data_IF_182635652812
#
_entry.id   IF_182635652812
#
_cell.length_a   1.000
_cell.length_b   1.000
_cell.length_c   1.000
_cell.angle_alpha   90.00
_cell.angle_beta   90.00
_cell.angle_gamma   90.00
#
_symmetry.space_group_name_H-M   'P 1'
#
loop_
_entity.id
_entity.type
_entity.pdbx_description
1 polymer ?
#
# COMPACT_ATOMS: atom_id res chain seq x y z
N UNK A 1 -9.40 12.10 33.47
CA UNK A 1 -9.04 12.28 32.19
C UNK A 1 -7.80 11.24 31.22
N UNK A 2 -8.69 10.15 30.61
CA UNK A 2 -7.78 9.43 29.84
C UNK A 2 -7.17 9.35 29.24
N UNK A 3 -5.79 9.08 29.27
CA UNK A 3 -4.48 9.36 28.43
C UNK A 3 -4.85 8.46 26.73
N UNK A 4 -6.13 8.30 26.67
CA UNK A 4 -6.42 7.38 25.30
C UNK A 4 -6.79 8.92 24.30
N UNK A 5 -6.98 9.51 24.63
CA UNK A 5 -7.39 11.23 23.85
C UNK A 5 -6.16 12.15 23.25
N UNK A 6 -4.81 11.74 23.72
CA UNK A 6 -4.13 12.75 23.84
C UNK A 6 -3.26 12.68 22.73
N UNK A 7 -2.63 13.94 22.00
CA UNK A 7 -1.96 14.08 20.87
C UNK A 7 -0.48 13.49 21.41
N UNK A 8 -0.14 12.59 20.11
CA UNK A 8 1.28 12.27 20.46
C UNK A 8 1.71 12.20 18.93
N UNK A 9 3.14 12.27 19.12
CA UNK A 9 4.34 12.29 18.24
C UNK A 9 3.77 10.67 17.40
N UNK A 10 4.50 10.71 15.94
CA UNK A 10 4.73 9.54 15.56
C UNK A 10 5.82 8.25 15.92
N UNK A 11 7.01 10.20 16.31
CA UNK A 11 8.52 8.64 17.18
C UNK A 11 7.90 8.21 18.44
N UNK A 12 7.09 8.91 19.37
CA UNK A 12 6.68 8.71 20.49
C UNK A 12 5.49 6.72 20.23
N UNK A 13 5.18 6.79 19.16
CA UNK A 13 4.43 5.59 18.57
C UNK A 13 4.79 4.54 18.13
N UNK A 14 6.48 4.51 17.84
CA UNK A 14 7.11 3.42 16.67
C UNK A 14 6.21 3.98 15.37
N UNK A 15 5.45 4.68 15.11
CA UNK A 15 5.21 4.88 13.48
C UNK A 15 5.67 5.98 12.69
N UNK A 16 7.19 6.20 13.33
CA UNK A 16 7.57 7.73 12.41
C UNK A 16 8.78 7.12 11.05
N UNK A 17 8.57 5.90 10.71
CA UNK A 17 9.67 5.36 9.90
C UNK A 17 8.71 4.64 8.44
N UNK A 18 9.25 5.54 7.48
CA UNK A 18 8.83 5.26 6.42
C UNK A 18 9.20 4.15 5.72
N UNK A 19 8.53 3.23 5.05
CA UNK A 19 9.04 2.19 4.19
C UNK A 19 10.20 2.96 3.24
N UNK A 20 10.20 4.00 2.55
CA UNK A 20 10.66 4.88 1.54
C UNK A 20 12.16 4.76 1.65
N UNK A 21 12.27 4.98 3.33
CA UNK A 21 13.46 5.35 3.61
C UNK A 21 14.00 3.84 3.93
N UNK A 22 13.36 3.13 4.35
CA UNK A 22 13.77 1.98 4.90
C UNK A 22 13.17 0.65 4.73
N UNK A 23 13.16 0.34 3.27
CA UNK A 23 12.73 -0.21 2.37
C UNK A 23 11.76 -1.58 2.55
N UNK A 24 13.12 -2.65 3.69
CA UNK A 24 12.78 -3.82 4.11
C UNK A 24 11.85 -3.93 5.11
N UNK A 25 11.17 -2.32 5.64
CA UNK A 25 10.00 -2.85 6.61
C UNK A 25 8.88 -2.64 5.88
N UNK A 26 8.60 -2.61 4.24
CA UNK A 26 7.55 -2.31 4.01
C UNK A 26 6.30 -3.31 3.99
N UNK A 27 5.41 -3.32 4.42
CA UNK A 27 4.41 -1.80 4.19
C UNK A 27 4.48 -0.69 5.27
N UNK A 28 5.76 -1.04 6.11
CA UNK A 28 5.73 0.05 6.96
C UNK A 28 5.03 -0.24 8.26
N UNK A 29 4.84 0.27 9.76
CA UNK A 29 4.07 0.25 11.04
C UNK A 29 2.62 1.46 10.23
N UNK A 30 2.01 0.47 10.94
CA UNK A 30 0.39 0.89 11.00
C UNK A 30 -0.25 1.16 12.19
N UNK A 31 -0.80 2.29 11.94
CA UNK A 31 -1.85 2.17 13.57
C UNK A 31 -2.29 1.25 14.07
N UNK A 32 -2.46 1.03 15.45
CA UNK A 32 -3.61 -0.20 15.88
C UNK A 32 -5.04 0.89 16.14
N UNK A 33 -5.28 1.80 15.97
CA UNK A 33 -6.26 2.40 15.97
C UNK A 33 -6.57 3.56 15.26
N UNK A 34 -7.68 4.06 14.44
CA UNK A 34 -7.70 5.37 14.28
C UNK A 34 -7.77 6.44 14.46
N UNK A 35 -6.84 7.64 13.39
CA UNK A 35 -6.72 8.74 13.62
C UNK A 35 -6.58 9.51 13.23
N UNK A 36 -6.02 10.78 12.90
CA UNK A 36 -5.79 11.86 11.90
C UNK A 36 -4.16 11.94 12.11
N UNK A 37 -3.60 11.70 11.09
CA UNK A 37 -2.44 12.15 10.77
C UNK A 37 -2.62 13.69 10.48
N UNK A 38 -1.47 14.41 11.52
CA UNK A 38 -1.25 16.10 10.98
C UNK A 38 0.55 16.13 11.29
N UNK A 39 1.25 16.16 10.20
CA UNK A 39 2.33 16.27 10.40
C UNK A 39 2.94 15.16 10.94
N UNK A 40 3.82 15.21 11.83
CA UNK A 40 4.86 14.68 12.89
C UNK A 40 3.90 13.85 13.88
N UNK A 41 2.37 14.25 14.01
CA UNK A 41 1.68 13.70 14.93
C UNK A 41 0.57 12.71 14.79
N UNK A 42 0.00 12.26 15.84
CA UNK A 42 -1.49 11.30 15.79
C UNK A 42 -2.37 11.80 16.58
N UNK A 43 -3.10 11.79 16.42
CA UNK A 43 -4.78 13.02 16.95
C UNK A 43 -5.47 11.86 17.14
N UNK A 44 -6.73 12.35 18.33
CA UNK A 44 -7.63 11.24 17.85
C UNK A 44 -8.85 11.95 16.98
N UNK A 45 -9.72 10.79 16.32
CA UNK A 45 -10.51 11.13 15.72
C UNK A 45 -11.98 11.26 15.87
N UNK A 46 -12.74 12.38 15.60
CA UNK A 46 -13.98 12.86 16.23
C UNK A 46 -14.87 12.32 15.89
N UNK A 47 -14.76 11.82 14.41
CA UNK A 47 -15.73 10.74 13.45
C UNK A 47 -14.91 10.12 12.88
N UNK A 48 -15.83 8.73 11.72
CA UNK A 48 -14.90 7.84 11.18
C UNK A 48 -15.28 8.25 9.71
N UNK A 49 -15.95 9.47 9.55
CA UNK A 49 -16.51 9.37 7.88
C UNK A 49 -16.43 10.75 7.87
N UNK A 50 -16.08 11.48 6.72
CA UNK A 50 -15.28 12.53 6.94
C UNK A 50 -15.82 13.07 5.31
N UNK A 51 -16.55 13.88 4.87
CA UNK A 51 -17.72 14.40 4.21
C UNK A 51 -16.86 15.39 3.52
N UNK A 52 -16.74 15.63 2.15
CA UNK A 52 -16.27 16.19 1.04
C UNK A 52 -15.17 15.49 1.24
N UNK A 53 -14.19 14.38 1.46
CA UNK A 53 -12.93 13.59 1.17
C UNK A 53 -13.13 12.58 0.65
N UNK A 54 -12.20 12.24 -0.10
CA UNK A 54 -12.54 10.83 -0.55
C UNK A 54 -11.88 9.47 -0.28
N UNK A 55 -12.82 8.38 0.07
CA UNK A 55 -12.52 7.12 0.92
C UNK A 55 -11.25 6.16 0.05
N UNK A 56 -10.29 5.98 0.14
CA UNK A 56 -9.07 5.18 -0.42
C UNK A 56 -8.89 4.01 0.69
N UNK A 57 -9.14 2.86 0.40
CA UNK A 57 -8.44 1.98 0.48
C UNK A 57 -7.05 1.69 0.67
N UNK A 58 -6.13 1.45 1.70
CA UNK A 58 -4.78 1.20 1.74
C UNK A 58 -4.70 -0.09 2.02
N UNK A 59 -4.19 -0.44 0.87
CA UNK A 59 -3.54 -2.32 1.08
C UNK A 59 -1.81 -2.51 1.28
N UNK A 60 -0.81 -1.46 1.28
CA UNK A 60 0.11 -1.01 1.61
C UNK A 60 0.62 0.05 1.85
N UNK A 61 1.84 0.88 1.97
CA UNK A 61 2.15 1.91 2.66
C UNK A 61 1.94 2.90 2.90
N UNK A 62 0.84 3.12 1.68
CA UNK A 62 -0.50 4.29 2.15
C UNK A 62 -1.55 4.52 3.45
N UNK A 63 -1.18 2.96 4.06
CA UNK A 63 -1.96 2.52 5.68
C UNK A 63 -0.75 3.09 6.50
N UNK A 64 0.42 3.41 6.38
CA UNK A 64 1.67 3.98 7.34
C UNK A 64 1.73 5.69 7.02
N UNK A 65 1.22 6.12 8.15
CA UNK A 65 1.54 7.49 8.51
C UNK A 65 2.63 8.23 8.33
N UNK A 66 3.96 7.25 8.55
CA UNK A 66 5.13 7.94 8.31
C UNK A 66 5.24 7.94 6.42
N UNK A 67 5.11 6.97 5.89
CA UNK A 67 4.93 7.12 4.41
C UNK A 67 4.16 8.40 3.63
N UNK A 68 2.73 8.44 3.88
CA UNK A 68 1.59 9.37 3.52
C UNK A 68 2.47 10.92 4.33
N UNK A 69 2.80 11.28 5.23
CA UNK A 69 3.72 12.37 5.46
C UNK A 69 4.78 12.54 4.84
N UNK A 70 5.90 11.43 4.11
CA UNK A 70 6.88 11.76 3.84
C UNK A 70 6.36 11.91 1.84
N UNK A 71 5.00 11.46 1.42
CA UNK A 71 4.94 11.90 0.50
C UNK A 71 4.45 13.21 0.23
N UNK A 72 3.17 13.71 1.30
CA UNK A 72 2.38 15.27 1.60
C UNK A 72 3.56 16.67 1.49
N UNK A 73 5.06 15.61 2.37
CA UNK A 73 6.10 17.05 2.56
C UNK A 73 6.68 17.25 1.65
N UNK A 74 6.76 16.74 0.14
CA UNK A 74 7.24 16.87 -0.76
C UNK A 74 6.59 17.99 -1.66
N UNK A 75 5.45 18.07 -1.21
CA UNK A 75 4.59 18.95 -1.74
C UNK A 75 4.11 20.47 -1.12
N UNK A 76 3.39 21.58 -1.31
CA UNK A 76 3.14 22.18 -0.73
C UNK A 76 1.65 21.80 -0.08
N UNK A 77 1.40 20.77 -0.17
CA UNK A 77 0.36 20.60 1.23
C UNK A 77 -0.51 19.92 2.38
N UNK A 78 -1.58 20.13 2.77
CA UNK A 78 -1.48 20.14 4.02
C UNK A 78 -0.85 18.51 4.40
N UNK A 79 -0.44 17.85 5.53
CA UNK A 79 -0.38 16.71 5.99
C UNK A 79 -1.44 15.86 6.91
N UNK A 80 -2.29 16.99 6.73
CA UNK A 80 -3.45 16.52 8.13
C UNK A 80 -4.69 15.10 7.22
N UNK A 81 -4.56 13.91 7.40
CA UNK A 81 -5.32 13.13 6.65
C UNK A 81 -5.84 12.24 7.66
N UNK A 82 -7.20 11.90 7.61
CA UNK A 82 -8.12 11.47 8.55
C UNK A 82 -7.90 9.75 8.08
N UNK A 83 -7.34 9.20 9.05
CA UNK A 83 -7.04 7.40 8.83
C UNK A 83 -7.84 6.63 9.63
N UNK A 84 -9.08 5.95 8.86
CA UNK A 84 -9.90 4.88 9.71
C UNK A 84 -9.98 3.69 9.50
N UNK A 85 -9.57 2.93 10.40
CA UNK A 85 -9.89 1.13 10.26
C UNK A 85 -10.93 0.64 9.55
N UNK A 86 -11.04 -0.45 9.13
CA UNK A 86 -12.24 -0.42 8.22
C UNK A 86 -11.89 -2.31 7.94
N UNK A 87 -13.35 -2.95 8.37
CA UNK A 87 -12.80 -4.08 7.21
C UNK A 87 -13.65 -4.39 6.29
N UNK A 88 -12.57 -4.92 5.08
CA UNK A 88 -12.98 -4.83 3.52
C UNK A 88 -13.09 -6.05 2.93
N UNK A 89 -14.10 -6.71 2.91
CA UNK A 89 -14.80 -7.79 2.17
C UNK A 89 -14.26 -7.41 0.30
N UNK A 90 -14.37 -8.10 -0.02
CA UNK A 90 -13.61 -8.35 -1.41
C UNK A 90 -12.37 -8.23 -1.80
N UNK A 91 -11.23 -8.04 -1.27
CA UNK A 91 -9.88 -7.40 -1.37
C UNK A 91 -8.96 -8.52 -0.67
N UNK A 92 -8.11 -9.17 -1.27
CA UNK A 92 -6.70 -9.56 -0.40
C UNK A 92 -6.00 -8.99 -0.99
N UNK A 93 -4.77 -8.92 -0.51
CA UNK A 93 -3.37 -7.85 -0.28
C UNK A 93 -2.43 -8.63 -0.57
N UNK A 94 -2.12 -8.88 -2.08
CA UNK A 94 -1.22 -9.25 -3.16
C UNK A 94 -0.23 -8.49 -3.32
N UNK A 95 1.00 -9.25 -4.09
CA UNK A 95 2.23 -8.52 -4.18
C UNK A 95 1.96 -8.15 -5.58
N UNK A 96 2.24 -6.83 -5.82
CA UNK A 96 2.60 -6.42 -7.37
C UNK A 96 3.76 -6.23 -7.95
N UNK A 97 3.43 -7.20 -9.08
CA UNK A 97 4.23 -7.48 -10.03
C UNK A 97 5.31 -6.47 -10.86
N UNK A 98 5.51 -5.25 -9.63
CA UNK A 98 7.05 -4.71 -10.35
C UNK A 98 8.10 -4.39 -9.04
N UNK A 99 9.08 -4.05 -9.32
CA UNK A 99 10.16 -3.60 -8.24
C UNK A 99 10.54 -1.76 -8.19
N UNK A 100 9.90 -1.60 -7.28
CA UNK A 100 9.98 0.12 -6.61
C UNK A 100 11.52 0.41 -6.82
N UNK A 101 11.77 1.83 -7.70
CA UNK A 101 12.83 2.38 -7.25
C UNK A 101 13.35 2.50 -5.57
N UNK A 102 12.17 2.59 -5.26
CA UNK A 102 12.50 2.66 -3.51
C UNK A 102 13.19 1.72 -2.92
N UNK A 103 13.74 0.11 -3.61
CA UNK A 103 14.21 -1.04 -3.15
C UNK A 103 13.00 -2.21 -2.85
N UNK A 104 11.92 -1.95 -3.10
CA UNK A 104 10.79 -2.75 -2.60
C UNK A 104 10.19 -3.31 -3.82
N UNK A 105 9.33 -4.57 -3.39
CA UNK A 105 7.73 -5.43 -4.07
C UNK A 105 6.95 -4.74 -3.40
N UNK A 106 5.94 -4.14 -4.13
CA UNK A 106 4.45 -3.29 -3.23
C UNK A 106 4.13 -4.27 -3.32
N UNK A 107 2.66 -4.16 -2.25
CA UNK A 107 1.53 -4.81 -2.52
C UNK A 107 0.28 -4.00 -3.56
N UNK A 108 -0.57 -5.12 -4.08
CA UNK A 108 -1.33 -4.52 -5.03
C UNK A 108 -3.00 -5.19 -4.68
N UNK A 109 -4.21 -4.29 -4.21
CA UNK A 109 -5.56 -4.97 -4.05
C UNK A 109 -5.55 -6.30 -5.34
N UNK A 110 -6.17 -7.43 -4.62
CA UNK A 110 -6.44 -8.71 -5.48
C UNK A 110 -8.24 -8.94 -5.30
N UNK A 111 -8.87 -8.87 -6.52
CA UNK A 111 -10.22 -9.24 -5.91
C UNK A 111 -10.07 -11.07 -5.39
N UNK A 112 -11.46 -11.38 -4.22
CA UNK A 112 -11.05 -12.03 -3.11
C UNK A 112 -12.25 -11.89 -2.81
N UNK A 113 -13.81 -12.09 -2.76
CA UNK A 113 -14.81 -12.12 -2.96
C UNK A 113 -15.49 -12.84 -1.42
N UNK A 114 -14.31 -14.27 -1.20
CA UNK A 114 -15.21 -14.68 0.47
C UNK A 114 -14.24 -14.19 1.59
N UNK A 115 -13.34 -13.01 0.98
CA UNK A 115 -11.89 -12.20 1.67
C UNK A 115 -12.30 -11.07 2.52
N UNK A 116 -12.08 -11.11 4.28
CA UNK A 116 -12.26 -10.19 4.82
C UNK A 116 -11.21 -9.48 5.41
N UNK A 117 -10.19 -8.44 4.71
CA UNK A 117 -9.49 -7.51 5.58
C UNK A 117 -9.45 -6.62 6.10
N UNK A 118 -8.67 -6.82 7.32
CA UNK A 118 -8.72 -5.32 8.26
C UNK A 118 -8.08 -4.54 7.85
N UNK A 119 -7.89 -3.06 7.28
CA UNK A 119 -7.48 -2.23 6.28
C UNK A 119 -7.70 -0.93 6.99
N UNK A 120 -6.75 0.47 6.33
CA UNK A 120 -7.23 1.54 6.48
C UNK A 120 -8.08 2.48 5.53
N UNK A 121 -8.82 3.38 5.31
CA UNK A 121 -9.23 3.77 4.93
C UNK A 121 -8.56 5.22 4.95
N UNK A 122 -7.92 5.82 4.49
CA UNK A 122 -7.14 6.96 4.14
C UNK A 122 -8.64 8.45 3.48
N UNK A 123 -8.32 9.10 4.02
CA UNK A 123 -9.39 10.85 3.91
C UNK A 123 -8.54 11.71 3.03
N UNK A 124 -7.82 12.10 1.93
CA UNK A 124 -7.30 12.24 1.13
C UNK A 124 -8.34 13.87 0.61
N UNK A 125 -8.37 15.19 1.10
CA UNK A 125 -8.72 16.09 0.22
C UNK A 125 -8.76 16.28 -1.12
N UNK A 126 -8.95 16.97 -1.99
CA UNK A 126 -8.60 16.80 -3.47
C UNK A 126 -7.09 17.05 -4.04
N UNK A 127 -6.34 18.44 -2.95
CA UNK A 127 -5.27 18.47 -3.37
C UNK A 127 -4.01 17.41 -2.94
N UNK A 128 -4.42 16.67 -1.57
CA UNK A 128 -3.63 15.59 -1.16
C UNK A 128 -3.87 14.37 -1.92
N UNK A 129 -5.00 14.32 -2.50
CA UNK A 129 -5.09 13.24 -3.87
C UNK A 129 -4.67 13.09 -5.29
N UNK A 130 -4.39 14.45 -5.32
CA UNK A 130 -3.67 14.79 -6.50
C UNK A 130 -2.60 14.58 -6.15
N UNK A 131 -1.81 14.53 -5.04
CA UNK A 131 -0.16 14.02 -4.56
C UNK A 131 0.04 12.61 -4.68
N UNK A 132 -1.09 12.35 -4.26
CA UNK A 132 -1.46 10.53 -4.28
C UNK A 132 -1.32 10.07 -5.19
N UNK A 133 -2.06 10.09 -6.32
CA UNK A 133 -1.87 9.95 -7.36
C UNK A 133 -0.82 9.87 -8.53
N UNK A 134 0.09 11.27 -8.52
CA UNK A 134 1.14 11.55 -8.78
C UNK A 134 2.15 10.17 -8.61
N UNK A 135 2.05 10.60 -7.07
CA UNK A 135 3.08 9.27 -6.11
C UNK A 135 3.48 7.82 -6.40
N UNK A 136 2.01 7.81 -6.95
CA UNK A 136 1.69 6.13 -7.81
C UNK A 136 1.48 6.34 -9.13
N UNK A 137 2.88 6.27 -9.33
CA UNK A 137 3.04 6.57 -11.05
C UNK A 137 2.55 4.63 -11.67
N UNK A 138 2.78 3.82 -10.86
CA UNK A 138 2.44 2.54 -11.29
C UNK A 138 1.10 1.98 -11.04
N UNK A 139 -0.13 2.79 -10.40
CA UNK A 139 -1.12 2.22 -10.13
C UNK A 139 -2.16 3.00 -10.56
N UNK A 140 -3.19 2.63 -11.18
CA UNK A 140 -4.31 3.44 -11.54
C UNK A 140 -5.59 3.38 -10.25
N UNK A 141 -5.90 4.47 -9.89
CA UNK A 141 -6.96 4.67 -8.98
C UNK A 141 -8.38 4.10 -9.63
N UNK A 142 -8.47 2.97 -8.65
CA UNK A 142 -9.82 2.47 -8.96
C UNK A 142 -11.02 3.26 -8.10
N UNK A 143 -12.63 3.09 -8.78
CA UNK A 143 -13.95 2.83 -7.59
C UNK A 143 -13.88 1.30 -7.62
N UNK A 144 -14.07 1.16 -6.38
CA UNK A 144 -14.57 -0.26 -5.67
C UNK A 144 -15.86 -0.27 -5.57
N UNK A 145 -16.98 -0.95 -6.46
CA UNK A 145 -18.33 -0.98 -6.10
C UNK A 145 -19.03 -1.71 -5.76
N UNK A 146 -19.86 -0.88 -4.33
CA UNK A 146 -20.75 -2.11 -4.09
C UNK A 146 -22.15 -2.43 -5.08
N UNK A 147 -22.53 -3.79 -4.56
CA UNK A 147 -22.18 -4.95 -3.44
C UNK A 147 -20.66 -5.83 -3.44
N UNK A 148 -19.99 -5.78 -4.82
CA UNK A 148 -18.90 -6.67 -4.75
C UNK A 148 -17.98 -6.26 -3.64
N UNK A 149 -17.63 -4.93 -3.02
CA UNK A 149 -16.92 -4.32 -1.98
C UNK A 149 -17.63 -4.00 -0.81
N UNK A 150 -17.05 -4.28 0.04
CA UNK A 150 -18.21 -3.98 1.39
C UNK A 150 -16.34 -3.08 2.21
N UNK A 151 -16.41 -1.77 2.15
CA UNK A 151 -16.18 -1.51 3.26
C UNK A 151 -16.50 -1.11 4.46
N UNK A 152 -16.54 -1.73 5.63
CA UNK A 152 -17.36 -0.88 7.14
C UNK A 152 -16.54 -0.73 7.86
N UNK A 153 -16.83 0.50 8.57
CA UNK A 153 -16.35 0.61 9.81
C UNK A 153 -16.29 0.41 10.95
N UNK A 154 -15.82 1.06 12.18
CA UNK A 154 -15.83 0.00 13.39
C UNK A 154 -16.95 0.40 14.09
N UNK A 155 -17.75 1.53 13.35
CA UNK A 155 -19.33 1.86 14.14
C UNK A 155 -20.17 0.81 13.26
N UNK A 156 -19.88 0.38 12.33
CA UNK A 156 -20.98 -0.65 11.43
C UNK A 156 -21.27 -0.36 10.27
N UNK A 157 -20.89 1.10 10.05
CA UNK A 157 -21.37 2.01 8.44
C UNK A 157 -20.50 1.17 8.06
N UNK A 158 -21.42 1.23 6.81
CA UNK A 158 -20.98 0.66 5.14
C UNK A 158 -20.53 2.24 4.20
N UNK A 159 -19.29 2.34 3.64
CA UNK A 159 -18.88 2.90 2.74
C UNK A 159 -19.84 2.82 1.21
N UNK A 160 -20.63 3.68 0.68
CA UNK A 160 -21.33 3.39 -0.57
C UNK A 160 -20.31 3.27 -1.50
N UNK A 161 -19.16 4.50 -1.46
CA UNK A 161 -18.50 4.13 -2.28
C UNK A 161 -16.77 4.17 -1.91
N UNK A 162 -15.30 3.83 -2.22
CA UNK A 162 -14.36 3.55 -1.83
C UNK A 162 -13.60 3.56 -3.06
N UNK A 163 -12.09 4.06 -3.27
CA UNK A 163 -11.11 3.93 -4.36
C UNK A 163 -10.21 2.77 -3.53
N UNK A 164 -8.93 2.09 -4.62
CA UNK A 164 -8.26 1.54 -4.40
C UNK A 164 -7.03 1.68 -5.27
N UNK A 165 -5.78 1.59 -4.94
CA UNK A 165 -5.16 1.78 -5.99
C UNK A 165 -4.55 0.24 -6.65
N UNK A 166 -4.49 0.06 -8.11
CA UNK A 166 -4.19 -1.41 -9.15
C UNK A 166 -2.96 -0.88 -9.61
N UNK A 167 -1.99 -2.05 -9.29
CA UNK A 167 -1.07 -1.96 -10.12
C UNK A 167 -0.84 -2.34 -11.54
N UNK A 168 -0.55 -1.27 -12.53
CA UNK A 168 -0.47 -1.45 -13.92
C UNK A 168 -0.21 -3.05 -14.24
N UNK A 169 1.13 -3.44 -13.68
CA UNK A 169 2.03 -5.04 -14.02
C UNK A 169 1.38 -5.76 -13.47
N UNK A 170 -0.20 -5.93 -13.19
CA UNK A 170 -0.46 -6.91 -12.62
C UNK A 170 -0.21 -7.62 -11.10
N UNK A 171 -0.11 -8.89 -10.59
CA UNK A 171 0.43 -9.56 -9.51
C UNK A 171 0.81 -10.88 -9.51
N UNK A 172 2.01 -11.03 -8.59
CA UNK A 172 2.87 -12.19 -8.85
C UNK A 172 1.82 -13.20 -8.10
N UNK A 173 2.14 -14.50 -8.73
CA UNK A 173 1.57 -15.74 -8.30
C UNK A 173 2.72 -16.95 -7.37
N UNK A 174 1.35 -17.81 -7.09
CA UNK A 174 2.66 -18.38 -5.81
C UNK A 174 2.99 -19.71 -6.55
N UNK A 175 2.89 -19.91 -7.71
CA UNK A 175 3.47 -21.05 -8.77
C UNK A 175 2.23 -21.75 -9.39
N UNK A 176 0.88 -21.64 -8.38
CA UNK A 176 0.17 -22.49 -9.34
C UNK A 176 -1.20 -21.48 -9.86
N UNK A 177 -0.51 -20.35 -9.86
CA UNK A 177 -1.52 -19.49 -10.71
C UNK A 177 -2.50 -18.21 -9.82
N UNK A 178 -2.40 -18.42 -8.67
CA UNK A 178 -2.98 -17.92 -7.45
C UNK A 178 -2.20 -16.84 -6.85
N UNK A 179 -2.88 -15.58 -7.00
CA UNK A 179 -2.38 -14.67 -6.88
C UNK A 179 -1.37 -14.56 -4.82
N UNK A 180 -0.43 -14.45 -5.01
CA UNK A 180 0.51 -14.39 -3.95
C UNK A 180 0.11 -13.72 -3.00
N UNK A 181 -0.28 -13.64 -1.72
CA UNK A 181 0.07 -12.56 -0.40
C UNK A 181 1.21 -12.38 -0.01
N UNK A 182 0.94 -10.93 0.15
CA UNK A 182 2.57 -10.30 0.90
C UNK A 182 2.59 -11.14 2.11
N UNK A 183 4.06 -11.58 2.53
CA UNK A 183 4.28 -11.80 3.35
C UNK A 183 4.67 -10.86 4.88
N UNK A 184 5.07 -9.43 3.72
CA UNK A 184 6.06 -8.94 4.41
C UNK A 184 7.61 -8.88 3.34
N UNK A 185 7.91 -7.93 3.68
CA UNK A 185 8.99 -7.07 2.31
C UNK A 185 10.30 -8.63 2.87
N UNK A 186 10.78 -8.95 4.07
CA UNK A 186 12.13 -9.21 3.85
C UNK A 186 11.89 -10.89 3.44
N UNK A 187 10.78 -11.24 4.06
CA UNK A 187 10.28 -12.56 4.00
C UNK A 187 10.40 -12.55 1.89
N UNK A 188 9.12 -12.00 1.41
CA UNK A 188 8.66 -11.70 -0.13
C UNK A 188 9.99 -11.34 -0.68
N UNK A 189 11.00 -10.63 -0.75
CA UNK A 189 12.64 -10.69 -1.16
C UNK A 189 13.55 -12.06 -1.20
N UNK A 190 13.80 -12.80 0.14
CA UNK A 190 14.17 -13.58 0.42
C UNK A 190 13.71 -14.84 -0.53
N UNK A 191 12.31 -15.12 -0.69
CA UNK A 191 11.68 -15.98 -1.46
C UNK A 191 11.63 -15.65 -3.12
N UNK A 192 11.42 -14.61 -3.63
CA UNK A 192 11.56 -13.98 -4.71
C UNK A 192 13.11 -14.70 -5.72
N UNK A 193 13.91 -14.34 -4.66
CA UNK A 193 15.61 -14.66 -4.47
C UNK A 193 15.94 -15.55 -4.54
N UNK A 194 15.00 -16.60 -3.52
CA UNK A 194 15.42 -18.04 -3.83
C UNK A 194 14.76 -18.97 -5.21
N UNK A 195 13.93 -18.47 -5.28
CA UNK A 195 12.98 -19.13 -6.41
C UNK A 195 13.60 -18.58 -8.14
N UNK A 196 14.21 -17.27 -8.38
CA UNK A 196 14.79 -17.19 -9.26
C UNK A 196 16.37 -16.35 -9.65
N UNK A 197 17.15 -17.51 -10.42
CA UNK A 197 18.69 -17.37 -10.57
C UNK A 197 18.80 -16.30 -11.25
N UNK A 198 17.60 -15.87 -12.51
CA UNK A 198 18.04 -14.30 -13.12
C UNK A 198 17.79 -13.21 -12.40
N UNK A 199 16.39 -13.24 -11.12
CA UNK A 199 16.22 -11.99 -10.61
C UNK A 199 18.22 -11.98 -9.58
N UNK A 200 18.61 -13.16 -9.23
CA UNK A 200 19.86 -12.89 -7.80
C UNK A 200 20.86 -12.45 -9.03
N UNK A 201 21.56 -12.23 -10.09
CA UNK A 201 22.41 -11.81 -10.89
C UNK A 201 22.33 -10.61 -10.84
N UNK A 202 20.95 -9.73 -11.20
CA UNK A 202 21.09 -8.08 -11.19
C UNK A 202 21.02 -7.61 -9.61
N UNK A 203 20.41 -8.36 -8.73
CA UNK A 203 19.73 -8.09 -7.30
C UNK A 203 20.88 -8.78 -6.02
N UNK A 204 21.32 -9.61 -6.43
CA UNK A 204 22.09 -10.01 -5.73
C UNK A 204 21.46 -11.08 -4.57
N UNK A 205 21.94 -11.75 -3.39
CA UNK A 205 21.65 -13.06 -2.98
C UNK A 205 20.72 -12.44 -1.87
N UNK A 206 20.80 -11.54 -1.25
CA UNK A 206 20.24 -11.14 0.19
C UNK A 206 19.10 -9.73 -0.01
N UNK A 207 18.36 -9.82 0.44
CA UNK A 207 17.41 -8.53 1.03
C UNK A 207 17.75 -7.29 0.67
N UNK A 208 19.07 -7.35 1.45
CA UNK A 208 20.09 -6.22 1.69
C UNK A 208 20.61 -5.61 0.72
N UNK A 209 21.17 -6.76 -0.06
CA UNK A 209 21.91 -6.64 -1.81
C UNK A 209 20.91 -6.44 -2.49
N UNK A 210 19.16 -6.70 -2.56
CA UNK A 210 18.30 -5.75 -3.37
C UNK A 210 17.86 -4.66 -3.19
N UNK A 211 17.66 -4.38 -1.94
CA UNK A 211 17.44 -3.28 -1.77
C UNK A 211 18.77 -2.27 -2.24
N UNK A 212 19.78 -2.73 -2.14
CA UNK A 212 20.52 -1.37 -2.20
C UNK A 212 20.98 -1.68 -3.78
N UNK A 213 20.72 -2.47 -5.00
CA UNK A 213 21.26 -2.71 -6.13
C UNK A 213 19.81 -1.77 -6.85
N UNK A 214 18.69 -2.03 -6.12
CA UNK A 214 17.53 -1.44 -6.71
C UNK A 214 17.55 0.28 -6.79
N UNK A 215 17.68 0.61 -5.40
CA UNK A 215 18.09 2.08 -5.27
C UNK A 215 18.80 2.63 -6.00
N UNK A 216 20.36 1.64 -6.37
CA UNK A 216 21.48 2.73 -7.14
C UNK A 216 20.99 2.66 -8.57
N UNK A 217 19.97 1.75 -9.09
CA UNK A 217 19.77 1.85 -10.78
C UNK A 217 18.32 1.62 -10.90
N UNK A 218 17.31 2.72 -11.47
CA UNK A 218 16.58 2.50 -12.11
C UNK A 218 16.06 1.31 -13.04
N UNK A 219 17.28 1.35 -14.10
CA UNK A 219 16.93 0.31 -15.14
C UNK A 219 17.10 -1.13 -15.16
N UNK A 220 17.75 -1.38 -13.52
CA UNK A 220 17.64 -2.66 -12.55
C UNK A 220 16.01 -2.77 -12.67
N UNK A 221 15.64 -1.98 -12.04
CA UNK A 221 14.34 -2.05 -11.80
C UNK A 221 12.67 -2.32 -12.53
N UNK A 222 13.58 -1.98 -13.69
CA UNK A 222 12.70 -2.12 -15.07
C UNK A 222 13.04 -3.54 -15.43
N UNK A 223 14.39 -3.81 -15.30
CA UNK A 223 14.59 -5.37 -16.00
C UNK A 223 14.12 -6.24 -15.44
N UNK A 224 14.62 -6.13 -13.53
CA UNK A 224 13.61 -7.03 -13.11
C UNK A 224 11.95 -7.26 -12.90
N UNK A 225 11.35 -6.29 -13.21
CA UNK A 225 10.27 -6.26 -13.26
C UNK A 225 9.64 -7.11 -14.86
N UNK A 226 10.55 -7.12 -15.62
CA UNK A 226 10.41 -7.50 -16.79
C UNK A 226 10.60 -8.92 -17.00
N UNK A 227 11.52 -9.49 -15.32
CA UNK A 227 11.79 -10.86 -15.36
C UNK A 227 10.80 -11.76 -14.74
N UNK A 228 10.03 -11.03 -13.97
CA UNK A 228 8.50 -11.42 -13.99
C UNK A 228 7.34 -11.94 -14.55
N UNK A 229 7.35 -11.44 -16.25
CA UNK A 229 6.68 -11.35 -16.96
C UNK A 229 7.43 -12.86 -17.85
N UNK A 230 8.45 -12.68 -17.96
CA UNK A 230 9.44 -13.65 -18.81
C UNK A 230 9.17 -14.75 -18.16
N UNK A 231 9.49 -14.82 -16.59
CA UNK A 231 9.36 -16.22 -16.07
C UNK A 231 8.34 -16.56 -15.77
N UNK A 232 7.05 -16.05 -16.48
CA UNK A 232 5.41 -16.19 -16.34
C UNK A 232 4.75 -16.40 -14.84
N UNK A 233 5.37 -15.58 -14.09
CA UNK A 233 5.21 -15.22 -12.58
C UNK A 233 3.92 -14.57 -11.72
N UNK A 234 3.44 -13.82 -13.35
CA UNK A 234 2.35 -12.43 -13.08
C UNK A 234 1.32 -13.24 -13.54
N UNK A 235 -0.20 -13.12 -12.74
CA UNK A 235 -1.30 -13.46 -12.92
C UNK A 235 -2.12 -11.67 -12.78
N UNK A 236 -3.39 -11.44 -13.31
CA UNK A 236 -4.09 -10.68 -13.19
C UNK A 236 -4.83 -10.34 -11.44
N UNK A 237 -4.77 -9.14 -11.10
CA UNK A 237 -5.96 -8.81 -9.96
C UNK A 237 -6.93 -9.19 -9.97
N UNK A 238 -7.90 -9.63 -10.78
CA UNK A 238 -8.99 -9.73 -10.99
C UNK A 238 -9.93 -7.72 -11.03
N UNK A 239 -9.26 -7.04 -10.61
CA UNK A 239 -9.53 -5.84 -10.74
C UNK A 239 -9.27 -4.89 -12.13
N UNK A 240 -8.44 -5.17 -13.03
CA UNK A 240 -7.98 -4.39 -14.79
C UNK A 240 -9.85 -3.84 -14.99
N UNK A 241 -10.40 -4.60 -15.28
CA UNK A 241 -11.91 -4.52 -15.38
C UNK A 241 -12.44 -2.64 -14.60
N UNK A 242 -12.28 -2.39 -13.66
CA UNK A 242 -12.10 -1.09 -12.77
C UNK A 242 -11.63 0.26 -13.12
N UNK A 243 -10.49 -0.11 -14.16
CA UNK A 243 -9.59 0.66 -14.45
C UNK A 243 -10.89 2.12 -15.49
N UNK A 244 -11.06 3.14 -15.39
CA UNK A 244 -11.39 4.10 -16.39
C UNK A 244 -10.22 4.07 -17.29
N UNK A 245 -11.00 4.24 -18.98
CA UNK A 245 -10.50 3.76 -19.77
C UNK A 245 -10.30 5.31 -20.48
#
# INVERSE_FOLDING_TARGET
VDARGARRTLKALGLAEAPRDRPLSYPGVWPDRSGLLDGDEWLPLDRLTHPGRTPVVAVGSNASPAQLRLKLASFDVSAAVPMTRARVTGVEVGVSAHISRAGYVSASPVHAPAVTRKLFVIWPDAGQLDVLDATEPNYDRVLLPAPGFRVELKNGEALLDAFAYVNHHGVLHDGSGVARRHPGQRALITELLAESAELRRPFGATPEEFRARARADARRCEQGTRLFALEKRVTASGLEHLRVR
#
